data_IF_448657668873
#
_entry.id   IF_448657668873
#
_cell.length_a   1.000
_cell.length_b   1.000
_cell.length_c   1.000
_cell.angle_alpha   90.00
_cell.angle_beta   90.00
_cell.angle_gamma   90.00
#
_symmetry.space_group_name_H-M   'P 1'
#
loop_
_entity.id
_entity.type
_entity.pdbx_description
1 polymer ?
#
# COMPACT_ATOMS: atom_id res chain seq x y z
N UNK A 1 -8.60 63.64 -21.40
CA UNK A 1 -7.70 63.18 -20.99
C UNK A 1 -8.03 61.58 -19.85
N UNK A 2 -8.71 61.53 -19.15
CA UNK A 2 -8.66 61.09 -17.72
C UNK A 2 -9.72 59.40 -18.48
N UNK A 3 -10.57 59.63 -19.54
CA UNK A 3 -10.87 58.16 -20.15
C UNK A 3 -9.75 57.10 -20.40
N UNK A 4 -9.06 57.54 -20.60
CA UNK A 4 -7.74 56.13 -21.21
C UNK A 4 -6.97 55.52 -19.81
N UNK A 5 -6.80 56.06 -18.96
CA UNK A 5 -6.56 55.79 -17.45
C UNK A 5 -7.24 54.75 -16.92
N UNK A 6 -8.62 55.21 -17.05
CA UNK A 6 -9.43 54.07 -16.45
C UNK A 6 -10.00 52.78 -17.04
N UNK A 7 -9.93 52.53 -18.26
CA UNK A 7 -9.59 51.61 -19.25
C UNK A 7 -8.80 50.47 -19.19
N UNK A 8 -7.52 51.14 -18.30
CA UNK A 8 -6.29 50.89 -18.44
C UNK A 8 -6.58 49.23 -16.89
N UNK A 9 -7.29 49.97 -15.64
CA UNK A 9 -7.64 49.40 -14.49
C UNK A 9 -8.83 48.13 -14.65
N UNK A 10 -9.51 48.16 -15.49
CA UNK A 10 -10.64 47.22 -16.18
C UNK A 10 -9.63 46.23 -17.02
N UNK A 11 -8.60 46.40 -17.26
CA UNK A 11 -8.00 45.14 -17.80
C UNK A 11 -7.30 44.13 -16.99
N UNK A 12 -7.58 44.39 -15.95
CA UNK A 12 -6.84 43.66 -14.99
C UNK A 12 -8.28 42.41 -14.91
N UNK A 13 -8.08 41.48 -15.84
CA UNK A 13 -9.02 39.94 -15.82
C UNK A 13 -8.36 39.31 -14.71
N UNK A 14 -9.89 39.05 -13.89
CA UNK A 14 -9.46 38.04 -12.83
C UNK A 14 -8.98 37.08 -13.49
N UNK A 15 -7.60 36.60 -13.10
CA UNK A 15 -7.55 35.42 -13.40
C UNK A 15 -8.07 33.80 -12.66
N UNK A 16 -9.04 33.56 -13.85
CA UNK A 16 -9.88 32.63 -13.30
C UNK A 16 -9.24 31.20 -12.80
N UNK A 17 -8.97 31.16 -11.71
CA UNK A 17 -8.08 29.82 -11.39
C UNK A 17 -9.24 28.84 -11.92
N UNK A 18 -9.01 28.29 -12.71
CA UNK A 18 -9.45 26.64 -13.76
C UNK A 18 -9.35 25.74 -12.66
N UNK A 19 -9.95 25.26 -11.52
CA UNK A 19 -9.97 24.22 -10.69
C UNK A 19 -9.37 22.89 -11.28
N UNK A 20 -8.64 22.42 -11.43
CA UNK A 20 -8.18 21.17 -12.14
C UNK A 20 -8.71 19.77 -12.11
N UNK A 21 -9.69 19.06 -12.72
CA UNK A 21 -9.96 17.99 -12.91
C UNK A 21 -9.81 16.72 -11.89
N UNK A 22 -10.42 16.34 -10.90
CA UNK A 22 -9.60 15.70 -10.06
C UNK A 22 -8.82 14.69 -10.17
N UNK A 23 -7.47 14.24 -9.97
CA UNK A 23 -6.79 12.96 -10.06
C UNK A 23 -7.51 11.88 -10.04
N UNK A 24 -7.49 10.72 -10.65
CA UNK A 24 -8.18 9.57 -10.71
C UNK A 24 -6.98 8.45 -10.27
N UNK A 25 -6.77 7.41 -9.46
CA UNK A 25 -6.21 6.43 -9.09
C UNK A 25 -5.90 5.42 -10.44
N UNK A 26 -5.07 5.59 -11.12
CA UNK A 26 -4.76 4.63 -11.89
C UNK A 26 -4.94 3.18 -11.91
N UNK A 27 -3.83 2.39 -12.25
CA UNK A 27 -3.35 1.21 -12.38
C UNK A 27 -2.26 1.11 -10.97
N UNK A 28 -3.11 -0.14 -10.02
CA UNK A 28 -1.74 -0.53 -8.87
C UNK A 28 -1.06 -1.63 -9.55
N UNK A 29 0.22 -1.62 -9.12
CA UNK A 29 1.56 -2.66 -9.01
C UNK A 29 1.73 -2.73 -7.60
N UNK A 30 2.04 -3.63 -7.48
CA UNK A 30 3.02 -4.33 -6.16
C UNK A 30 4.12 -4.94 -7.02
N UNK A 31 5.22 -4.61 -6.22
CA UNK A 31 7.28 -5.46 -6.54
C UNK A 31 7.70 -5.63 -5.71
N UNK A 32 8.32 -6.39 -5.51
CA UNK A 32 8.95 -7.30 -4.30
C UNK A 32 8.78 -8.08 -3.08
N UNK A 33 7.42 -8.51 -3.15
CA UNK A 33 6.89 -9.83 -2.82
C UNK A 33 7.36 -10.74 -3.36
N UNK A 34 7.47 -11.71 -2.80
CA UNK A 34 8.12 -13.04 -3.23
C UNK A 34 7.19 -13.88 -2.42
N UNK A 35 6.90 -14.03 -1.28
CA UNK A 35 5.83 -15.41 -0.55
C UNK A 35 4.71 -14.43 -0.21
N UNK A 36 4.23 -13.23 -0.06
CA UNK A 36 3.09 -12.36 -0.07
C UNK A 36 2.34 -12.46 -1.44
N UNK A 37 1.38 -12.90 -1.27
CA UNK A 37 0.17 -12.56 -2.60
C UNK A 37 -0.28 -11.03 -2.54
N UNK A 38 0.12 -10.64 -4.03
CA UNK A 38 -0.17 -8.90 -4.67
C UNK A 38 -2.22 -8.90 -3.42
N UNK A 39 -2.83 -9.56 -3.51
CA UNK A 39 -4.17 -9.27 -3.10
C UNK A 39 -4.15 -8.78 -1.58
N UNK A 40 -3.39 -9.29 -0.70
CA UNK A 40 -2.85 -8.93 0.69
C UNK A 40 -2.71 -7.51 0.36
N UNK A 41 -1.86 -7.07 -0.15
CA UNK A 41 -1.23 -5.58 -0.04
C UNK A 41 -2.25 -4.81 -0.93
N UNK A 42 -2.75 -4.91 -1.63
CA UNK A 42 -4.45 -4.22 -2.30
C UNK A 42 -5.23 -4.38 -1.20
N UNK A 43 -5.32 -5.12 -0.58
CA UNK A 43 -6.61 -5.20 0.00
C UNK A 43 -6.12 -3.52 1.33
N UNK A 44 -4.91 -4.08 1.72
CA UNK A 44 -4.57 -3.17 2.83
C UNK A 44 -4.26 -1.70 2.26
N UNK A 45 -3.81 -1.53 1.29
CA UNK A 45 -3.70 -0.10 0.63
C UNK A 45 -5.04 0.96 0.62
N UNK A 46 -6.47 0.36 0.87
CA UNK A 46 -8.18 1.30 1.09
C UNK A 46 -7.97 1.55 -0.33
N UNK A 47 -6.83 1.57 -1.34
CA UNK A 47 -6.85 2.41 -2.83
C UNK A 47 -7.99 1.20 -3.79
N UNK A 48 -8.45 2.05 -4.66
CA UNK A 48 -9.10 0.70 -5.81
C UNK A 48 -9.22 2.02 -7.24
N UNK A 49 -8.72 0.97 -8.05
CA UNK A 49 -8.41 2.21 -9.33
C UNK A 49 -9.66 2.55 -9.70
N UNK A 50 -10.04 3.64 -10.11
CA UNK A 50 -10.91 4.87 -10.73
C UNK A 50 -11.31 5.24 -9.91
N UNK A 51 -10.86 5.81 -8.12
CA UNK A 51 -11.29 6.40 -7.45
C UNK A 51 -10.87 7.72 -7.36
N UNK A 52 -11.10 8.96 -6.87
CA UNK A 52 -10.28 10.32 -6.90
C UNK A 52 -9.55 9.92 -5.80
N UNK A 53 -8.34 10.38 -6.91
CA UNK A 53 -6.71 9.96 -5.85
C UNK A 53 -7.16 11.53 -4.83
N UNK A 54 -6.40 11.14 -3.89
CA UNK A 54 -5.91 11.74 -2.34
C UNK A 54 -4.12 11.58 -2.04
N UNK A 55 -3.82 12.47 -2.04
CA UNK A 55 -2.31 12.35 -1.51
C UNK A 55 -2.17 12.01 -0.05
N UNK A 56 -3.01 12.51 0.46
CA UNK A 56 -3.20 12.14 1.63
C UNK A 56 -3.66 10.45 2.52
N UNK A 57 -4.36 10.08 1.26
CA UNK A 57 -4.07 8.11 1.41
C UNK A 57 -2.79 7.87 1.15
N UNK A 58 -2.14 8.08 0.94
CA UNK A 58 -0.28 7.49 0.32
C UNK A 58 0.14 7.20 2.04
N UNK A 59 0.65 8.14 2.44
CA UNK A 59 1.27 7.80 3.96
C UNK A 59 0.34 7.28 4.65
N UNK A 60 -0.72 7.22 5.04
CA UNK A 60 -1.91 6.03 5.52
C UNK A 60 -2.34 4.88 4.96
N UNK A 61 -1.97 4.87 3.58
CA UNK A 61 -1.41 2.99 2.85
C UNK A 61 -0.55 2.68 3.60
N UNK A 62 0.94 3.46 3.69
CA UNK A 62 2.55 3.38 3.94
C UNK A 62 2.42 2.62 5.40
N UNK A 63 1.68 3.42 6.02
CA UNK A 63 1.48 2.82 7.27
C UNK A 63 0.69 1.82 7.59
N UNK A 64 -0.20 1.75 7.13
CA UNK A 64 -1.14 0.18 7.17
C UNK A 64 -0.65 -0.89 6.75
N UNK A 65 0.69 -1.05 5.67
CA UNK A 65 1.52 -1.87 4.87
C UNK A 65 2.52 -2.04 6.39
N UNK A 66 3.21 -1.13 6.62
CA UNK A 66 4.05 -0.91 8.32
C UNK A 66 3.48 -1.74 9.21
N UNK A 67 1.79 -1.64 9.74
CA UNK A 67 1.41 -2.54 10.62
C UNK A 67 1.01 -3.81 10.54
N UNK A 68 1.64 -4.35 9.25
CA UNK A 68 1.33 -5.48 9.28
C UNK A 68 2.49 -6.80 9.66
N UNK A 69 3.73 -5.86 9.83
CA UNK A 69 4.91 -6.07 10.08
C UNK A 69 6.00 -7.24 9.22
N UNK A 70 4.93 -7.39 8.26
CA UNK A 70 5.51 -8.39 7.08
C UNK A 70 6.51 -7.87 6.27
N UNK A 71 6.63 -6.28 5.75
CA UNK A 71 7.51 -5.62 5.27
C UNK A 71 8.27 -4.97 6.34
N UNK A 72 10.08 -4.89 5.50
CA UNK A 72 11.44 -4.40 6.11
C UNK A 72 11.07 -2.81 5.63
N UNK A 73 10.19 -2.17 4.37
CA UNK A 73 10.29 -1.37 3.33
C UNK A 73 9.10 -1.33 2.44
N UNK A 74 8.56 -0.07 2.83
CA UNK A 74 7.13 -0.05 1.88
C UNK A 74 7.77 1.34 1.58
N UNK A 75 8.04 1.36 -0.01
CA UNK A 75 8.26 2.61 -0.96
C UNK A 75 7.23 3.06 -1.61
N UNK A 76 6.13 3.99 -1.60
CA UNK A 76 5.09 3.78 -2.80
C UNK A 76 5.65 5.30 -3.34
N UNK A 77 5.82 4.75 -4.85
CA UNK A 77 5.81 5.91 -5.71
C UNK A 77 4.64 5.80 -6.66
N UNK A 78 4.20 7.27 -7.17
CA UNK A 78 2.66 7.40 -7.87
C UNK A 78 3.62 8.47 -9.20
N UNK A 79 3.95 7.79 -10.32
CA UNK A 79 3.58 7.71 -12.00
C UNK A 79 2.69 8.19 -12.48
N UNK A 80 2.67 9.66 -13.54
CA UNK A 80 1.62 9.56 -14.50
C UNK A 80 1.67 8.61 -15.16
N UNK A 81 0.15 8.54 -15.57
CA UNK A 81 -0.02 7.46 -17.09
C UNK A 81 0.28 8.24 -18.44
N UNK A 82 0.99 7.36 -19.07
CA UNK A 82 1.12 7.64 -20.37
C UNK A 82 0.48 8.25 -21.66
N UNK A 83 -0.89 7.48 -21.15
CA UNK A 83 -1.96 7.73 -22.27
C UNK A 83 -3.05 8.67 -21.48
N UNK A 84 -3.02 9.16 -20.35
CA UNK A 84 -4.23 9.70 -20.51
C UNK A 84 -3.59 10.36 -18.74
N UNK A 85 -3.21 12.35 -18.75
CA UNK A 85 -2.79 12.53 -17.89
C UNK A 85 -3.78 12.59 -16.51
N UNK A 86 -4.91 12.07 -16.47
CA UNK A 86 -5.92 12.51 -15.42
C UNK A 86 -5.65 10.98 -14.42
N UNK A 87 -5.09 10.12 -15.36
CA UNK A 87 -4.50 8.79 -14.35
C UNK A 87 -3.26 8.89 -13.61
N UNK A 88 -3.05 8.49 -12.26
CA UNK A 88 -2.55 8.16 -11.90
C UNK A 88 -1.84 7.04 -11.21
N UNK A 89 -1.06 6.25 -11.54
CA UNK A 89 -0.51 4.85 -11.69
C UNK A 89 0.39 4.81 -9.95
N UNK A 90 -0.35 3.83 -9.39
CA UNK A 90 0.86 3.77 -8.09
C UNK A 90 1.51 2.43 -7.84
N UNK A 91 3.08 2.50 -7.94
CA UNK A 91 4.14 1.23 -8.00
C UNK A 91 4.02 1.58 -6.45
N UNK A 92 4.20 0.17 -5.68
CA UNK A 92 4.47 0.20 -4.23
C UNK A 92 5.51 -0.97 -4.49
N UNK A 93 6.82 -0.22 -3.94
CA UNK A 93 7.58 -1.13 -3.65
C UNK A 93 7.84 -1.41 -2.43
N UNK A 94 7.77 -3.27 -2.01
CA UNK A 94 8.01 -3.72 -1.07
C UNK A 94 9.15 -4.55 -0.39
N UNK A 95 9.93 -4.48 0.26
CA UNK A 95 11.29 -6.01 0.77
C UNK A 95 10.76 -6.38 1.98
N UNK A 96 9.69 -7.34 1.65
CA UNK A 96 9.76 -8.39 2.78
C UNK A 96 10.81 -9.12 3.40
N UNK A 97 10.09 -8.40 4.89
CA UNK A 97 10.76 -8.95 5.70
C UNK A 97 11.07 -10.91 5.63
N UNK A 98 12.46 -11.18 6.34
CA UNK A 98 12.55 -12.34 5.88
C UNK A 98 11.63 -13.13 6.81
N UNK A 99 10.27 -13.84 6.49
CA UNK A 99 9.44 -14.70 7.09
C UNK A 99 10.15 -15.31 8.21
N UNK A 100 9.77 -14.56 9.24
CA UNK A 100 10.13 -15.30 10.90
C UNK A 100 9.52 -16.76 11.04
N UNK A 101 9.42 -18.00 10.39
CA UNK A 101 8.22 -18.61 10.68
C UNK A 101 8.47 -19.16 12.33
N UNK A 102 9.68 -18.62 13.03
CA UNK A 102 10.13 -19.12 14.65
C UNK A 102 9.50 -18.69 15.45
N UNK A 103 8.97 -17.10 14.55
CA UNK A 103 7.99 -16.10 16.19
C UNK A 103 6.82 -16.90 15.80
N UNK A 104 6.35 -17.67 15.05
CA UNK A 104 4.54 -18.27 14.93
C UNK A 104 5.14 -19.54 15.63
N UNK A 105 6.04 -20.38 15.35
CA UNK A 105 6.06 -21.86 15.88
C UNK A 105 6.22 -21.56 17.61
N UNK A 106 7.17 -20.25 18.19
CA UNK A 106 7.37 -19.93 19.27
C UNK A 106 5.87 -19.66 20.00
N UNK A 107 5.04 -18.72 19.45
CA UNK A 107 3.84 -18.46 20.02
C UNK A 107 2.58 -19.78 20.51
N UNK A 108 2.84 -20.42 18.94
CA UNK A 108 1.72 -21.44 18.79
C UNK A 108 2.28 -22.86 20.26
N UNK A 109 3.32 -22.91 20.04
CA UNK A 109 4.27 -23.75 21.35
C UNK A 109 3.96 -22.95 22.79
N UNK A 110 4.17 -22.05 22.74
CA UNK A 110 3.64 -21.43 24.53
C UNK A 110 2.57 -21.40 24.89
N UNK A 111 1.46 -21.17 24.04
CA UNK A 111 0.15 -21.67 24.21
C UNK A 111 0.08 -23.08 23.84
N UNK A 112 0.59 -24.19 23.51
CA UNK A 112 0.17 -25.34 23.78
C UNK A 112 0.82 -25.69 25.30
N UNK A 113 2.22 -25.69 25.46
CA UNK A 113 2.69 -25.64 26.96
C UNK A 113 1.81 -24.89 27.75
N UNK A 114 1.16 -23.89 27.70
CA UNK A 114 0.53 -22.96 28.89
C UNK A 114 -0.95 -23.67 29.20
N UNK A 115 -1.35 -24.35 27.94
CA UNK A 115 -2.72 -24.90 28.19
C UNK A 115 -2.48 -26.87 28.69
N UNK A 116 -1.52 -27.27 28.85
CA UNK A 116 -1.08 -28.57 28.67
C UNK A 116 -2.02 -29.59 27.67
N UNK A 117 -2.45 -29.11 27.02
CA UNK A 117 -2.97 -29.60 25.69
C UNK A 117 -2.03 -30.42 24.42
N UNK A 118 -2.39 -31.73 24.75
CA UNK A 118 -1.09 -32.72 23.69
C UNK A 118 -1.67 -32.90 22.43
N UNK A 119 -3.04 -32.66 22.07
CA UNK A 119 -4.07 -32.57 21.09
C UNK A 119 -3.16 -31.04 19.50
N UNK A 120 -3.41 -29.99 20.70
CA UNK A 120 -3.25 -28.71 20.09
C UNK A 120 -1.58 -29.06 20.13
N UNK A 121 -0.42 -29.86 21.41
CA UNK A 121 0.59 -29.69 20.44
C UNK A 121 0.76 -30.96 19.28
N UNK A 122 0.22 -31.44 18.92
CA UNK A 122 0.49 -32.47 17.66
C UNK A 122 0.28 -31.65 16.38
N UNK A 123 -1.15 -30.87 16.36
CA UNK A 123 -1.31 -29.83 15.33
C UNK A 123 -0.18 -28.91 14.97
N UNK A 124 -0.03 -28.45 15.89
CA UNK A 124 1.12 -27.53 15.69
C UNK A 124 2.54 -27.94 14.95
N UNK A 125 2.74 -29.02 15.63
CA UNK A 125 4.06 -29.50 15.00
C UNK A 125 3.85 -30.25 14.08
N UNK A 126 2.79 -30.74 13.34
CA UNK A 126 2.52 -30.79 12.19
C UNK A 126 2.44 -29.45 10.93
N UNK A 127 1.75 -28.55 11.54
CA UNK A 127 1.87 -27.44 10.38
C UNK A 127 3.40 -26.90 10.55
N UNK A 128 3.55 -26.54 11.49
CA UNK A 128 5.41 -26.29 11.31
C UNK A 128 6.10 -26.96 10.54
N UNK A 129 6.15 -28.52 10.60
CA UNK A 129 6.51 -29.63 9.79
C UNK A 129 6.15 -29.62 8.44
N UNK A 130 4.63 -29.17 8.21
CA UNK A 130 4.27 -28.84 6.64
C UNK A 130 4.93 -28.00 5.72
N UNK A 131 5.06 -26.59 6.90
CA UNK A 131 5.59 -25.60 6.04
C UNK A 131 6.74 -25.46 6.22
N UNK A 132 7.67 -26.31 6.43
CA UNK A 132 9.17 -26.34 6.67
C UNK A 132 9.83 -27.38 5.22
N UNK A 133 8.41 -28.14 5.46
CA UNK A 133 8.57 -29.14 4.06
C UNK A 133 8.59 -28.48 3.03
N UNK A 134 7.59 -27.53 2.76
CA UNK A 134 7.60 -26.59 1.57
C UNK A 134 8.18 -25.50 1.10
N UNK A 135 10.03 -25.30 1.89
CA UNK A 135 11.02 -24.65 1.91
C UNK A 135 12.30 -25.10 1.39
N UNK A 136 11.88 -26.35 0.59
CA UNK A 136 13.12 -26.85 0.33
C UNK A 136 13.45 -26.13 -0.90
N UNK A 137 14.93 -26.05 -1.38
CA UNK A 137 15.75 -25.48 -2.00
C UNK A 137 14.83 -25.67 -3.69
#
# INVERSE_FOLDING_TARGET
MWCALLALVLSVCPIQSQKPRPDRVGRIGVVGNVHTPDGVVLMQLGLRPGQIFSRAKLPLAQTRLKKLGLFEDVIVTVTPNEFDSTYKDIRITVTERSWVWLTFAVEDTVIAVLTLDVDLYRDTAFRVQKKLRGFGP
#
